data_IF_734084981533
#
_entry.id   IF_734084981533
#
_cell.length_a   1.000
_cell.length_b   1.000
_cell.length_c   1.000
_cell.angle_alpha   90.00
_cell.angle_beta   90.00
_cell.angle_gamma   90.00
#
_symmetry.space_group_name_H-M   'P 1'
#
loop_
_entity.id
_entity.type
_entity.pdbx_description
1 polymer ?
#
# COMPACT_ATOMS: atom_id res chain seq x y z
N UNK A 1 6.95 -4.62 1.91
CA UNK A 1 6.46 -5.30 1.16
C UNK A 1 5.13 -5.43 1.56
N UNK A 2 4.28 -5.22 0.97
CA UNK A 2 2.77 -4.90 1.60
C UNK A 2 1.59 -5.78 1.39
N UNK A 3 0.65 -7.00 1.43
CA UNK A 3 -0.49 -7.44 1.39
C UNK A 3 -2.05 -6.52 1.85
N UNK A 4 -2.30 -6.25 0.26
CA UNK A 4 -3.85 -5.71 0.38
C UNK A 4 -4.36 -7.45 -0.86
N UNK A 5 -3.65 -7.92 -0.95
CA UNK A 5 -4.38 -9.17 -1.91
C UNK A 5 -5.72 -10.16 -1.11
N UNK A 6 -7.01 -9.77 -1.34
CA UNK A 6 -7.89 -10.47 -0.91
C UNK A 6 -7.32 -11.85 -0.72
N UNK A 7 -6.85 -12.76 -0.04
CA UNK A 7 -7.03 -13.82 0.03
C UNK A 7 -6.78 -14.07 1.08
N UNK A 8 -7.29 -15.15 2.02
CA UNK A 8 -6.93 -16.09 3.35
C UNK A 8 -5.81 -17.55 3.09
N UNK A 9 -5.08 -17.84 3.57
CA UNK A 9 -4.30 -17.21 4.88
C UNK A 9 -3.01 -16.34 4.27
N UNK A 10 -3.41 -15.40 3.07
CA UNK A 10 -2.55 -14.66 2.61
C UNK A 10 -1.55 -15.03 1.49
N UNK A 11 -0.32 -13.91 1.25
CA UNK A 11 0.59 -14.53 0.58
C UNK A 11 2.02 -14.65 0.84
N UNK A 12 3.16 -15.50 -0.17
CA UNK A 12 4.20 -16.10 0.12
C UNK A 12 5.32 -14.86 -1.02
N UNK A 13 5.82 -14.21 -0.65
CA UNK A 13 6.90 -13.43 -1.40
C UNK A 13 8.22 -14.17 -1.58
N UNK A 14 8.71 -14.40 -2.59
CA UNK A 14 10.04 -15.11 -3.14
C UNK A 14 10.58 -13.92 -3.56
N UNK A 15 11.92 -13.74 -3.61
CA UNK A 15 12.57 -12.99 -4.84
C UNK A 15 14.02 -13.94 -5.45
N UNK A 16 14.05 -14.42 -6.64
CA UNK A 16 14.72 -15.31 -7.66
C UNK A 16 14.79 -16.74 -6.67
N UNK A 17 13.66 -16.90 -6.01
CA UNK A 17 13.65 -18.47 -6.21
C UNK A 17 14.12 -18.83 -4.21
N UNK A 18 14.92 -17.60 -3.88
CA UNK A 18 14.78 -18.15 -2.38
C UNK A 18 13.93 -17.25 -1.97
N UNK A 19 13.20 -17.85 -0.44
CA UNK A 19 12.10 -17.19 -0.25
C UNK A 19 12.67 -15.91 0.85
N UNK A 20 11.79 -15.12 0.75
CA UNK A 20 12.04 -13.83 1.91
C UNK A 20 11.37 -13.93 2.87
N UNK A 21 10.41 -14.56 3.26
CA UNK A 21 9.64 -14.91 3.55
C UNK A 21 10.58 -16.92 4.20
N UNK A 22 10.47 -16.94 5.28
CA UNK A 22 10.63 -18.87 5.58
C UNK A 22 9.01 -19.20 4.75
N UNK A 23 9.12 -20.39 4.12
CA UNK A 23 8.17 -20.69 3.54
C UNK A 23 6.79 -20.88 4.46
N UNK A 24 7.15 -21.27 5.95
CA UNK A 24 6.50 -21.44 6.92
C UNK A 24 5.98 -20.03 7.06
N UNK A 25 6.04 -18.64 6.79
CA UNK A 25 5.25 -17.69 7.44
C UNK A 25 4.98 -16.87 5.97
N UNK A 26 3.40 -16.96 5.94
CA UNK A 26 2.68 -15.87 5.04
C UNK A 26 2.46 -14.83 5.52
N UNK A 27 2.22 -13.67 4.33
CA UNK A 27 1.70 -12.34 4.78
C UNK A 27 0.65 -12.22 4.75
N UNK A 28 -0.13 -12.05 6.15
CA UNK A 28 -1.54 -12.07 5.82
C UNK A 28 -2.06 -10.54 5.65
N UNK A 29 -3.22 -10.92 5.02
CA UNK A 29 -4.09 -9.80 4.72
C UNK A 29 -4.08 -8.37 5.66
N UNK A 30 -3.92 -7.08 4.94
CA UNK A 30 -3.59 -5.75 5.71
C UNK A 30 -2.11 -5.85 6.75
N UNK A 31 -1.53 -6.77 6.16
CA UNK A 31 -0.08 -6.55 6.76
C UNK A 31 1.19 -6.42 6.20
N UNK A 32 1.93 -6.32 6.27
CA UNK A 32 3.82 -5.74 5.60
C UNK A 32 4.39 -6.38 6.11
N UNK A 33 5.65 -6.54 5.51
CA UNK A 33 6.95 -6.68 5.95
C UNK A 33 7.78 -5.32 5.75
N UNK A 34 8.60 -5.40 7.17
CA UNK A 34 9.46 -4.29 7.12
C UNK A 34 10.88 -4.58 6.53
N UNK A 35 12.27 -3.97 6.35
CA UNK A 35 13.19 -3.92 6.33
C UNK A 35 14.11 -5.35 5.35
N UNK A 36 13.12 -5.43 4.63
CA UNK A 36 14.21 -6.34 3.42
C UNK A 36 14.80 -5.81 2.68
N UNK A 37 16.45 -6.31 2.92
CA UNK A 37 17.58 -5.88 2.04
C UNK A 37 17.30 -6.58 1.20
N UNK A 38 17.52 -5.81 -0.64
CA UNK A 38 17.96 -6.27 -2.14
C UNK A 38 18.53 -6.21 -2.34
N UNK A 39 19.69 -7.12 -3.07
CA UNK A 39 20.44 -6.20 -4.04
C UNK A 39 20.04 -5.77 -5.47
N UNK A 40 20.50 -4.81 -5.41
CA UNK A 40 20.77 -3.98 -6.55
C UNK A 40 20.52 -4.90 -7.93
N UNK A 41 20.17 -4.24 -9.32
CA UNK A 41 19.89 -4.84 -10.55
C UNK A 41 18.48 -5.30 -10.45
N UNK A 42 18.52 -6.05 -11.75
CA UNK A 42 17.39 -7.12 -12.16
C UNK A 42 16.67 -8.08 -11.16
N UNK A 43 16.05 -7.83 -10.03
CA UNK A 43 15.20 -9.00 -9.39
C UNK A 43 13.94 -9.85 -10.06
N UNK A 44 14.04 -11.28 -10.23
CA UNK A 44 12.39 -11.86 -10.17
C UNK A 44 11.83 -11.97 -8.93
N UNK A 45 10.69 -11.15 -8.93
CA UNK A 45 9.24 -11.22 -7.89
C UNK A 45 8.43 -12.07 -7.90
N UNK A 46 8.04 -13.19 -6.95
CA UNK A 46 7.07 -14.07 -7.29
C UNK A 46 6.20 -13.65 -6.15
N UNK A 47 5.45 -13.96 -6.15
CA UNK A 47 4.11 -13.87 -5.11
C UNK A 47 3.35 -15.51 -5.23
N UNK A 48 3.11 -16.03 -4.60
CA UNK A 48 2.61 -17.23 -4.16
C UNK A 48 1.25 -17.14 -3.31
N UNK A 49 -0.09 -17.51 -4.04
CA UNK A 49 -1.42 -17.68 -3.09
C UNK A 49 -0.67 -18.89 -1.99
N UNK A 50 -1.28 -17.98 -0.68
CA UNK A 50 -1.25 -18.83 0.70
C UNK A 50 -2.30 -20.25 0.78
N UNK A 51 -3.32 -20.34 0.11
CA UNK A 51 -4.36 -21.50 -0.40
C UNK A 51 -3.27 -22.77 -0.59
N UNK A 52 -3.01 -22.33 -1.83
CA UNK A 52 -2.45 -24.00 -2.70
C UNK A 52 -1.42 -23.40 -3.20
N UNK A 53 -0.28 -22.27 -2.52
CA UNK A 53 0.88 -22.48 -3.49
C UNK A 53 1.11 -22.02 -4.96
N UNK A 54 -0.26 -21.74 -5.67
CA UNK A 54 -0.52 -21.21 -6.84
C UNK A 54 0.14 -20.24 -7.00
N UNK A 55 1.11 -19.56 -7.89
CA UNK A 55 1.93 -18.51 -8.21
C UNK A 55 0.73 -17.25 -8.78
N UNK A 56 1.08 -16.50 -8.42
CA UNK A 56 -0.44 -14.95 -8.93
C UNK A 56 -0.10 -14.19 -9.19
N UNK A 57 1.87 -13.96 -9.07
CA UNK A 57 2.59 -13.05 -9.75
C UNK A 57 3.59 -13.24 -10.14
N UNK A 58 4.59 -13.20 -11.16
CA UNK A 58 5.43 -13.50 -11.68
C UNK A 58 6.24 -12.08 -12.16
N UNK A 59 7.28 -11.33 -11.79
CA UNK A 59 7.50 -10.21 -12.59
C UNK A 59 9.14 -9.77 -12.65
N UNK A 60 10.01 -9.29 -13.07
CA UNK A 60 11.01 -8.22 -12.99
C UNK A 60 10.87 -7.62 -13.04
N UNK A 61 11.49 -6.75 -11.72
CA UNK A 61 11.81 -5.34 -11.10
C UNK A 61 13.10 -5.17 -11.27
N UNK A 62 13.56 -3.97 -11.68
CA UNK A 62 14.89 -3.31 -11.55
C UNK A 62 15.24 -2.70 -10.47
N UNK A 63 16.12 -3.12 -9.24
CA UNK A 63 15.78 -2.33 -7.91
C UNK A 63 17.68 -1.05 -8.05
N UNK A 64 17.39 -0.23 -7.92
CA UNK A 64 18.37 0.65 -8.26
C UNK A 64 19.71 0.69 -6.57
N UNK A 65 20.85 0.48 -6.28
CA UNK A 65 21.66 0.87 -5.35
C UNK A 65 20.71 2.22 -4.41
N UNK A 66 20.75 1.72 -3.35
CA UNK A 66 20.73 2.79 -2.10
C UNK A 66 19.62 3.42 -2.13
N UNK A 67 18.60 3.05 -3.09
CA UNK A 67 17.19 3.21 -2.69
C UNK A 67 16.14 2.67 -1.85
N UNK A 68 15.41 2.78 -1.64
CA UNK A 68 13.92 2.24 -0.99
C UNK A 68 12.91 2.36 -1.70
N UNK A 69 12.34 0.98 -1.73
CA UNK A 69 11.20 0.66 -2.42
C UNK A 69 9.92 0.04 -1.40
N UNK A 70 8.57 0.17 -1.73
CA UNK A 70 7.56 -0.21 -1.56
C UNK A 70 6.90 -0.95 -2.37
N UNK A 71 6.58 -2.20 -1.92
CA UNK A 71 5.82 -3.73 -3.10
C UNK A 71 4.52 -3.79 -2.40
N UNK A 72 3.96 -3.31 -3.16
CA UNK A 72 2.35 -4.12 -3.29
C UNK A 72 1.55 -4.89 -3.59
N UNK A 73 1.25 -6.33 -2.83
CA UNK A 73 0.01 -6.76 -4.17
C UNK A 73 -1.01 -6.74 -3.96
N UNK A 74 -2.17 -6.77 -4.64
CA UNK A 74 -3.47 -6.24 -4.09
C UNK A 74 -4.44 -6.53 -5.17
N UNK A 75 -5.48 -6.73 -5.37
CA UNK A 75 -6.77 -7.13 -6.20
C UNK A 75 -7.42 -8.21 -5.68
N UNK A 76 -8.00 -9.28 -6.07
CA UNK A 76 -9.20 -10.39 -6.34
C UNK A 76 -8.66 -11.33 -6.39
N UNK A 77 -9.18 -12.42 -6.02
CA UNK A 77 -8.50 -13.83 -6.35
C UNK A 77 -9.02 -14.10 -8.03
N UNK A 78 -7.83 -14.35 -8.61
CA UNK A 78 -8.08 -14.37 -10.26
C UNK A 78 -7.67 -13.05 -10.79
N UNK A 79 -7.38 -12.23 -10.14
CA UNK A 79 -7.11 -10.56 -10.51
C UNK A 79 -6.15 -10.14 -9.83
N UNK A 80 -5.12 -10.82 -9.78
CA UNK A 80 -3.79 -10.14 -8.39
C UNK A 80 -3.22 -9.21 -9.51
N UNK A 81 -2.69 -8.24 -8.86
CA UNK A 81 -2.04 -7.35 -9.42
C UNK A 81 -0.89 -6.86 -8.12
N UNK A 82 0.20 -6.38 -8.79
CA UNK A 82 1.65 -5.96 -8.22
C UNK A 82 2.66 -4.92 -8.61
N UNK A 83 2.64 -3.79 -7.59
CA UNK A 83 3.38 -2.44 -7.92
C UNK A 83 4.33 -2.44 -7.37
N UNK A 84 5.56 -1.95 -7.45
CA UNK A 84 6.68 -1.57 -7.02
C UNK A 84 6.69 0.46 -7.36
N UNK A 85 6.72 1.02 -6.12
CA UNK A 85 7.22 2.12 -5.96
C UNK A 85 8.43 2.89 -5.52
N UNK A 86 9.12 3.54 -5.80
CA UNK A 86 9.91 4.25 -4.73
C UNK A 86 9.69 5.16 -3.71
N UNK A 87 10.29 5.11 -2.62
CA UNK A 87 9.98 6.08 -1.63
C UNK A 87 10.84 7.07 -1.57
N UNK A 88 10.47 8.28 -2.48
CA UNK A 88 11.14 9.80 -2.21
C UNK A 88 10.79 10.18 -1.15
N UNK A 89 11.71 10.28 0.51
CA UNK A 89 11.63 11.19 1.18
C UNK A 89 11.90 12.39 0.92
N UNK A 90 11.15 13.33 1.57
CA UNK A 90 11.36 14.59 2.01
C UNK A 90 12.21 15.41 3.25
N UNK A 91 12.88 16.72 2.51
CA UNK A 91 13.90 16.85 3.87
C UNK A 91 12.82 17.68 4.85
N UNK A 92 13.43 17.24 6.15
CA UNK A 92 12.95 18.64 7.16
C UNK A 92 11.99 18.32 7.61
N UNK A 93 11.02 16.97 8.03
CA UNK A 93 9.45 17.16 8.60
C UNK A 93 9.46 18.19 9.80
N UNK A 94 10.70 18.28 10.66
CA UNK A 94 9.93 19.18 11.71
C UNK A 94 9.63 18.09 13.05
N UNK A 95 8.11 18.88 13.13
CA UNK A 95 6.96 18.31 13.62
C UNK A 95 6.16 17.62 12.79
N UNK A 96 5.84 17.55 11.55
CA UNK A 96 4.80 17.10 10.94
C UNK A 96 5.26 15.35 10.95
N UNK A 97 4.30 14.97 10.24
CA UNK A 97 4.71 13.38 9.60
C UNK A 97 4.86 13.41 8.11
N UNK A 98 5.27 12.76 7.44
CA UNK A 98 5.60 12.39 5.85
C UNK A 98 4.23 11.58 5.23
N UNK A 99 3.80 11.80 4.62
CA UNK A 99 2.18 11.21 4.30
C UNK A 99 2.53 10.76 2.79
N UNK A 100 1.93 9.81 2.03
CA UNK A 100 1.73 9.60 0.50
C UNK A 100 -0.13 8.70 0.70
N UNK A 101 -0.48 8.48 -0.32
CA UNK A 101 -1.74 7.79 -0.52
C UNK A 101 -1.84 6.83 -1.49
N UNK A 102 -1.78 5.40 -1.78
CA UNK A 102 -2.45 4.45 -3.10
C UNK A 102 -3.51 3.99 -2.70
N UNK A 103 -4.47 4.12 -3.60
CA UNK A 103 -5.85 3.78 -4.17
C UNK A 103 -5.44 2.27 -4.23
N UNK A 104 -5.80 1.23 -4.34
CA UNK A 104 -5.78 -0.30 -4.74
C UNK A 104 -6.88 -1.25 -4.43
N UNK A 105 -8.22 -0.78 -3.93
CA UNK A 105 -8.79 -0.82 -3.93
C UNK A 105 -9.87 -1.82 -5.15
N UNK A 106 -10.57 -2.55 -4.71
CA UNK A 106 -11.59 -2.84 -6.22
C UNK A 106 -12.72 -2.32 -5.85
N UNK A 107 -13.48 -1.87 -6.73
CA UNK A 107 -14.99 -1.59 -7.04
C UNK A 107 -14.99 -0.31 -6.67
N UNK A 108 -14.26 0.63 -6.68
CA UNK A 108 -14.07 2.02 -7.10
C UNK A 108 -13.53 2.51 -7.66
N UNK A 109 -13.52 3.44 -8.51
CA UNK A 109 -12.88 4.68 -9.46
C UNK A 109 -12.20 5.51 -8.62
N UNK A 110 -12.90 6.60 -8.55
CA UNK A 110 -12.62 8.07 -7.85
C UNK A 110 -12.35 7.91 -6.43
N UNK A 111 -11.45 8.16 -6.34
CA UNK A 111 -11.24 7.77 -4.13
C UNK A 111 -10.17 9.59 -4.00
N UNK A 112 -10.88 10.33 -3.22
CA UNK A 112 -10.57 11.41 -2.31
C UNK A 112 -10.17 11.29 -0.77
N UNK A 113 -9.15 11.50 -0.41
CA UNK A 113 -8.75 11.27 1.29
C UNK A 113 -8.65 12.65 1.54
N UNK A 114 -9.47 12.65 2.65
CA UNK A 114 -9.28 14.14 4.17
C UNK A 114 -8.66 13.69 5.02
N UNK A 115 -7.59 14.27 5.72
CA UNK A 115 -7.39 13.85 7.02
C UNK A 115 -7.54 15.19 7.44
N UNK A 116 -7.97 14.68 9.77
CA UNK A 116 -8.27 15.58 10.42
C UNK A 116 -9.60 16.41 9.72
N UNK A 117 -8.73 17.42 10.12
CA UNK A 117 -10.34 18.63 10.09
C UNK A 117 -10.82 19.72 8.62
N UNK A 118 -9.44 18.59 7.78
CA UNK A 118 -9.31 19.18 6.20
C UNK A 118 -10.60 19.08 5.37
N UNK A 119 -10.91 20.65 4.79
CA UNK A 119 -12.06 20.59 3.82
C UNK A 119 -12.22 20.35 2.72
N UNK A 120 -11.15 20.11 2.28
CA UNK A 120 -10.24 19.95 0.96
C UNK A 120 -9.63 18.10 0.96
N UNK A 121 -10.19 17.78 -0.26
CA UNK A 121 -8.74 16.47 -0.59
C UNK A 121 -7.34 16.57 -0.11
N UNK A 122 -7.02 15.71 0.88
CA UNK A 122 -5.17 16.23 0.62
C UNK A 122 -4.93 15.28 -0.70
N UNK A 123 -5.32 14.24 -1.09
CA UNK A 123 -4.84 12.65 -2.06
C UNK A 123 -6.23 13.10 -2.37
N UNK A 124 -5.90 12.98 -4.62
CA UNK A 124 -6.96 12.63 -5.24
C UNK A 124 -6.44 11.49 -6.14
N UNK A 125 -7.40 10.55 -6.45
CA UNK A 125 -7.04 9.64 -7.65
C UNK A 125 -8.48 9.41 -8.14
N UNK A 126 -8.56 9.38 -9.86
CA UNK A 126 -9.56 9.13 -10.56
C UNK A 126 -9.38 7.94 -11.10
N UNK A 127 -8.63 6.94 -10.65
CA UNK A 127 -7.91 5.88 -11.14
C UNK A 127 -7.91 4.55 -9.81
N UNK A 128 -7.88 3.02 -9.89
CA UNK A 128 -7.01 2.35 -8.91
C UNK A 128 -5.52 2.57 -9.29
N UNK A 129 -4.86 2.20 -8.54
CA UNK A 129 -2.95 2.48 -9.23
C UNK A 129 -3.15 1.30 -9.76
N UNK A 130 -1.98 1.42 -10.74
CA UNK A 130 -1.31 0.38 -11.31
C UNK A 130 0.54 0.71 -11.90
N UNK A 131 0.87 0.11 -12.25
CA UNK A 131 2.50 0.39 -12.80
C UNK A 131 2.42 1.77 -13.83
N UNK A 132 1.45 1.72 -14.46
CA UNK A 132 1.52 3.34 -15.33
C UNK A 132 1.33 4.42 -14.89
N UNK A 133 0.61 4.42 -13.44
CA UNK A 133 0.53 5.81 -12.54
C UNK A 133 1.02 5.88 -11.31
N UNK A 134 1.91 4.80 -10.88
CA UNK A 134 1.95 4.78 -9.71
C UNK A 134 3.63 5.99 -9.47
N UNK A 135 3.94 6.75 -9.85
CA UNK A 135 5.15 7.78 -10.48
C UNK A 135 4.29 8.79 -9.23
N UNK A 136 3.28 9.02 -9.34
CA UNK A 136 2.56 9.86 -8.83
C UNK A 136 2.43 9.85 -6.98
N UNK A 137 2.89 8.55 -6.99
CA UNK A 137 2.70 8.47 -5.54
C UNK A 137 4.26 8.18 -4.64
N UNK A 138 5.18 8.19 -5.42
CA UNK A 138 6.78 8.25 -4.75
C UNK A 138 7.03 9.32 -4.34
N UNK A 139 5.90 10.57 -4.11
CA UNK A 139 6.39 11.49 -2.96
C UNK A 139 5.48 11.89 -1.99
N UNK A 140 6.20 11.77 -0.70
CA UNK A 140 5.42 12.27 0.41
C UNK A 140 5.02 13.86 0.80
N UNK A 141 4.05 14.29 1.43
CA UNK A 141 3.24 15.24 1.37
C UNK A 141 3.73 15.88 3.68
N UNK A 142 4.12 16.16 3.82
CA UNK A 142 4.05 17.04 5.36
C UNK A 142 2.80 17.41 5.92
N UNK A 143 2.60 16.79 6.73
CA UNK A 143 0.92 17.13 7.65
C UNK A 143 0.88 17.43 9.16
N UNK A 144 0.53 17.89 9.55
CA UNK A 144 0.61 17.62 11.11
C UNK A 144 0.95 16.48 11.22
N UNK A 145 1.56 15.98 13.05
CA UNK A 145 1.81 14.81 13.70
C UNK A 145 0.62 15.34 14.77
N UNK A 146 0.00 13.92 15.29
CA UNK A 146 -1.03 13.92 16.25
C UNK A 146 -2.14 12.93 16.30
N UNK A 147 -3.14 12.64 16.86
CA UNK A 147 -3.94 11.92 16.78
C UNK A 147 -5.03 12.44 15.58
N UNK A 148 -5.23 11.81 14.45
CA UNK A 148 -5.88 12.25 13.53
C UNK A 148 -6.86 11.17 12.85
N UNK A 149 -8.15 12.01 12.40
CA UNK A 149 -8.96 10.56 11.63
C UNK A 149 -8.59 11.06 9.85
N UNK A 150 -8.68 10.13 9.38
CA UNK A 150 -8.34 9.76 7.48
C UNK A 150 -9.63 8.79 7.17
N UNK A 151 -10.17 9.61 6.42
CA UNK A 151 -11.53 9.33 5.56
C UNK A 151 -11.29 9.33 3.98
N UNK A 152 -11.56 8.16 3.52
CA UNK A 152 -11.82 8.29 2.28
C UNK A 152 -13.48 8.66 1.26
N UNK A 153 -13.97 8.88 0.60
CA UNK A 153 -14.49 9.74 -0.62
C UNK A 153 -14.16 8.95 -1.60
N UNK A 154 -15.85 8.63 -2.79
CA UNK A 154 -15.99 8.29 -3.72
C UNK A 154 -15.96 9.60 -4.38
N UNK A 155 -16.24 9.93 -5.75
CA UNK A 155 -16.99 10.90 -7.03
C UNK A 155 -17.91 11.69 -6.08
N UNK A 156 -18.83 10.88 -5.61
CA UNK A 156 -20.11 11.66 -5.27
C UNK A 156 -20.28 12.24 -3.61
N UNK A 157 -18.68 12.20 -3.37
CA UNK A 157 -18.51 12.46 -1.79
C UNK A 157 -19.12 11.71 -0.48
N UNK A 158 -19.51 10.72 -0.93
CA UNK A 158 -19.84 9.21 -0.44
C UNK A 158 -18.94 9.45 1.13
N UNK A 159 -18.58 9.08 1.82
CA UNK A 159 -17.96 8.21 2.81
C UNK A 159 -17.64 6.86 2.61
N UNK A 160 -16.41 6.16 2.12
CA UNK A 160 -16.55 4.40 1.65
C UNK A 160 -15.80 4.10 2.99
N UNK A 161 -14.48 4.90 3.51
CA UNK A 161 -13.52 3.76 4.34
C UNK A 161 -13.64 5.17 5.35
N UNK A 162 -12.95 4.69 6.58
CA UNK A 162 -12.80 5.27 7.58
C UNK A 162 -11.87 4.94 8.66
N UNK A 163 -10.76 5.72 9.01
CA UNK A 163 -9.41 4.92 10.07
C UNK A 163 -9.85 6.46 11.07
N UNK A 164 -10.15 6.07 12.26
CA UNK A 164 -10.13 7.09 13.30
C UNK A 164 -8.84 6.78 14.48
N UNK A 165 -8.69 7.90 14.94
CA UNK A 165 -7.74 8.34 15.86
C UNK A 165 -6.20 7.39 15.76
N UNK A 166 -5.94 7.78 14.31
CA UNK A 166 -4.88 7.38 14.10
C UNK A 166 -3.32 8.71 14.93
N UNK A 167 -2.73 7.55 15.36
CA UNK A 167 -1.32 8.68 15.83
C UNK A 167 -0.46 8.92 14.74
N UNK A 168 -0.37 10.00 14.58
CA UNK A 168 0.81 10.68 13.09
C UNK A 168 2.07 10.99 14.14
N UNK A 169 2.99 9.84 14.52
CA UNK A 169 4.27 10.51 14.60
C UNK A 169 5.37 11.52 13.86
N UNK A 170 6.00 12.49 14.59
CA UNK A 170 6.73 13.42 14.68
C UNK A 170 7.99 13.07 13.84
N UNK A 171 8.45 13.81 12.56
CA UNK A 171 9.36 12.86 11.44
C UNK A 171 9.11 11.02 11.02
N UNK A 172 8.06 10.90 10.99
CA UNK A 172 7.64 9.50 10.53
C UNK A 172 6.81 9.62 9.33
N UNK A 173 7.18 8.72 8.44
CA UNK A 173 6.82 8.64 6.86
C UNK A 173 5.76 7.77 6.99
N UNK A 174 4.41 7.77 6.65
CA UNK A 174 3.60 6.78 6.16
C UNK A 174 2.91 6.37 4.82
N UNK A 175 2.48 5.25 4.23
CA UNK A 175 1.79 4.97 3.11
C UNK A 175 0.15 4.93 3.84
N UNK A 176 -0.66 5.54 3.51
CA UNK A 176 -2.07 5.30 3.66
C UNK A 176 -2.20 4.59 2.43
N UNK A 177 -2.87 3.16 2.70
CA UNK A 177 -3.47 2.53 1.54
C UNK A 177 -4.52 2.26 1.99
N UNK A 178 -5.78 2.33 0.59
CA UNK A 178 -6.82 1.93 0.64
C UNK A 178 -7.01 0.88 -0.38
N UNK A 179 -7.44 -0.62 0.41
CA UNK A 179 -7.40 -1.64 0.08
C UNK A 179 -8.79 -2.48 0.02
N UNK A 180 -9.39 -3.33 -0.45
CA UNK A 180 -10.46 -4.68 -0.49
C UNK A 180 -11.27 -4.23 -1.52
N UNK A 181 -12.50 -4.78 -1.22
CA UNK A 181 -13.18 -4.35 -2.22
C UNK A 181 -14.86 -3.92 -1.87
N UNK A 182 -15.50 -3.03 -2.65
CA UNK A 182 -16.75 -1.96 -2.45
C UNK A 182 -17.97 -3.29 -2.16
N UNK A 183 -17.71 -4.00 -2.91
CA UNK A 183 -19.21 -4.69 -2.87
C UNK A 183 -19.20 -6.29 -1.71
N UNK A 184 -17.94 -6.08 -1.34
CA UNK A 184 -17.70 -7.21 -0.56
C UNK A 184 -18.22 -6.53 1.33
N UNK A 185 -18.83 -7.68 1.90
CA UNK A 185 -19.13 -7.80 2.89
C UNK A 185 -18.06 -8.23 4.28
N UNK A 186 -16.88 -9.59 4.00
CA UNK A 186 -16.45 -9.87 4.96
C UNK A 186 -15.17 -9.38 4.52
N UNK A 187 -14.54 -8.54 3.64
CA UNK A 187 -13.37 -7.53 3.03
C UNK A 187 -13.72 -6.18 2.31
N UNK A 188 -14.84 -5.99 3.50
CA UNK A 188 -14.78 -4.39 2.53
C UNK A 188 -13.47 -3.60 3.07
N UNK A 189 -14.01 -2.29 2.10
CA UNK A 189 -12.69 -1.35 1.89
C UNK A 189 -12.38 -0.76 3.46
N UNK A 190 -11.08 -0.62 3.11
CA UNK A 190 -10.00 -1.01 4.24
C UNK A 190 -8.78 0.24 4.32
N UNK A 191 -8.90 1.30 5.42
CA UNK A 191 -8.11 2.50 5.05
C UNK A 191 -6.65 1.62 6.01
N UNK A 192 -5.44 1.18 5.15
CA UNK A 192 -4.37 1.03 6.31
C UNK A 192 -3.32 1.57 6.28
N UNK A 193 -2.59 2.06 7.14
CA UNK A 193 -0.94 2.90 7.40
C UNK A 193 0.26 1.96 7.68
N UNK A 194 1.12 2.63 6.83
CA UNK A 194 2.07 1.86 7.00
C UNK A 194 3.28 2.27 7.15
N UNK A 195 3.82 2.67 8.36
CA UNK A 195 4.63 3.08 9.45
C UNK A 195 6.44 2.66 8.54
N UNK A 196 7.23 3.51 8.24
CA UNK A 196 8.38 3.50 8.04
C UNK A 196 9.40 4.33 9.27
#
# INVERSE_FOLDING_TARGET
MINGYVEEPGVIYRVHQNGYNDPLFRLNYKSYLKNTLLYAGSRQLSIYSGVNNAKIVDTVYTFKDSTSYSGFVYGLPGDAKFIVSEDKSIADLGDNAGLRFFHLADGVDDVNITIGNETSPVFTRTEQQDSTNIATNQVFVAKASGSTTIVAKNAAGTEIARRENYDLKPGRYYSIILIGDATSTELPLYIGLIEY
#
